data_IF_458356332180
#
_entry.id   IF_458356332180
#
_cell.length_a   1.000
_cell.length_b   1.000
_cell.length_c   1.000
_cell.angle_alpha   90.00
_cell.angle_beta   90.00
_cell.angle_gamma   90.00
#
_symmetry.space_group_name_H-M   'P 1'
#
loop_
_entity.id
_entity.type
_entity.pdbx_description
1 polymer ?
#
# COMPACT_ATOMS: atom_id res chain seq x y z
N UNK A 1 -30.39 -4.43 -12.07
CA UNK A 1 -30.05 -5.61 -10.51
C UNK A 1 -30.00 -4.95 -9.41
N UNK A 2 -30.65 -4.77 -8.88
CA UNK A 2 -30.26 -4.02 -7.24
C UNK A 2 -30.08 -4.80 -6.51
N UNK A 3 -29.10 -4.63 -6.25
CA UNK A 3 -28.55 -5.68 -5.03
C UNK A 3 -27.81 -3.94 -4.05
N UNK A 4 -28.30 -3.53 -3.43
CA UNK A 4 -28.10 -3.02 -2.45
C UNK A 4 -27.55 -3.91 -0.85
N UNK A 5 -26.46 -4.83 -1.41
CA UNK A 5 -25.92 -5.03 -0.01
C UNK A 5 -24.98 -4.07 0.73
N UNK A 6 -25.26 -3.41 2.04
CA UNK A 6 -24.58 -2.43 2.70
C UNK A 6 -23.15 -3.21 2.69
N UNK A 7 -21.97 -3.07 2.39
CA UNK A 7 -21.05 -4.06 2.31
C UNK A 7 -21.10 -4.35 3.96
N UNK A 8 -20.53 -5.74 4.23
CA UNK A 8 -19.87 -5.24 5.83
C UNK A 8 -19.10 -5.06 6.13
N UNK A 9 -19.00 -4.08 7.45
CA UNK A 9 -18.34 -2.82 7.93
C UNK A 9 -17.73 -3.92 8.83
N UNK A 10 -16.43 -4.57 8.59
CA UNK A 10 -15.42 -4.67 9.49
C UNK A 10 -14.92 -3.87 10.52
N UNK A 11 -15.32 -3.93 11.84
CA UNK A 11 -14.84 -3.24 12.74
C UNK A 11 -13.18 -3.79 13.94
N UNK A 12 -12.01 -3.02 13.74
CA UNK A 12 -11.63 -3.58 14.15
C UNK A 12 -11.66 -3.45 16.12
N UNK A 13 -11.81 -4.32 16.26
CA UNK A 13 -11.81 -4.28 17.56
C UNK A 13 -10.40 -5.14 18.66
N UNK A 14 -10.82 -4.45 19.66
CA UNK A 14 -9.16 -4.26 20.53
C UNK A 14 -7.68 -4.18 19.92
N UNK A 15 -8.23 -2.68 19.65
CA UNK A 15 -7.19 -1.93 19.00
C UNK A 15 -7.79 0.09 19.43
N UNK A 16 -6.98 0.69 19.94
CA UNK A 16 -7.29 2.41 19.78
C UNK A 16 -6.74 2.77 18.50
N UNK A 17 -6.44 2.25 17.59
CA UNK A 17 -5.54 2.86 15.96
C UNK A 17 -7.32 3.35 15.75
N UNK A 18 -6.80 4.44 14.97
CA UNK A 18 -7.87 5.44 14.29
C UNK A 18 -7.39 5.06 12.66
N UNK A 19 -5.95 4.74 12.66
CA UNK A 19 -5.48 5.13 11.51
C UNK A 19 -5.36 3.48 10.29
N UNK A 20 -6.52 2.89 10.24
CA UNK A 20 -6.74 1.78 9.81
C UNK A 20 -6.24 1.58 7.82
N UNK A 21 -5.73 2.61 7.63
CA UNK A 21 -4.73 2.72 6.17
C UNK A 21 -2.98 2.97 6.71
N UNK A 22 -2.52 2.91 8.31
CA UNK A 22 -1.16 3.36 8.46
C UNK A 22 -0.28 1.45 8.34
N UNK A 23 -1.17 0.61 9.24
CA UNK A 23 -0.83 -0.04 10.05
C UNK A 23 -0.71 -1.73 8.89
N UNK A 24 -1.32 -1.57 8.06
CA UNK A 24 -1.07 -2.60 6.48
C UNK A 24 -1.33 -1.67 5.58
N UNK A 25 -0.83 -3.18 4.15
CA UNK A 25 -1.42 -2.43 3.25
C UNK A 25 -2.20 -3.61 2.21
N UNK A 26 -3.05 -3.29 1.59
CA UNK A 26 -3.46 -4.83 1.02
C UNK A 26 -2.82 -5.27 -0.53
N UNK A 27 -2.59 -6.21 -0.89
CA UNK A 27 -2.26 -6.52 -1.84
C UNK A 27 -2.93 -7.91 -2.51
N UNK A 28 -2.47 -8.64 -3.59
CA UNK A 28 -2.96 -10.04 -4.22
C UNK A 28 -1.47 -10.81 -4.53
N UNK A 29 -1.66 -12.27 -4.28
CA UNK A 29 -1.08 -13.59 -4.97
C UNK A 29 -1.40 -14.17 -5.89
N UNK A 30 -1.71 -14.12 -6.77
CA UNK A 30 -2.21 -15.39 -8.20
C UNK A 30 -1.59 -16.44 -9.03
N UNK A 31 -2.04 -17.15 -9.17
CA UNK A 31 -1.28 -18.50 -10.35
C UNK A 31 -2.66 -19.09 -10.83
N UNK A 32 -2.06 -19.42 -11.91
CA UNK A 32 -3.19 -20.06 -13.01
C UNK A 32 -3.31 -21.50 -12.09
N UNK A 33 -5.09 -21.26 -12.57
CA UNK A 33 -6.14 -22.66 -12.00
C UNK A 33 -7.09 -23.43 -12.99
N UNK A 34 -7.38 -24.73 -13.19
CA UNK A 34 -7.78 -25.21 -13.83
C UNK A 34 -8.93 -24.36 -14.84
N UNK A 35 -9.84 -23.45 -14.10
CA UNK A 35 -10.84 -22.66 -14.48
C UNK A 35 -10.91 -21.69 -15.11
N UNK A 36 -9.31 -20.90 -14.74
CA UNK A 36 -8.80 -19.62 -14.14
C UNK A 36 -7.86 -19.34 -13.21
N UNK A 37 -7.49 -18.11 -12.79
CA UNK A 37 -6.46 -17.49 -12.24
C UNK A 37 -7.60 -17.69 -10.61
N UNK A 38 -6.42 -18.05 -10.03
CA UNK A 38 -6.85 -18.76 -8.37
C UNK A 38 -5.73 -16.99 -7.67
N UNK A 39 -6.23 -16.57 -6.88
CA UNK A 39 -5.95 -15.57 -6.30
C UNK A 39 -6.47 -15.53 -4.80
N UNK A 40 -5.35 -14.93 -3.87
CA UNK A 40 -5.54 -15.25 -2.49
C UNK A 40 -5.22 -13.31 -2.61
N UNK A 41 -6.04 -12.98 -1.81
CA UNK A 41 -5.73 -11.42 -0.94
C UNK A 41 -4.58 -11.22 0.40
N UNK A 42 -3.55 -10.64 0.12
CA UNK A 42 -2.79 -10.47 1.46
C UNK A 42 -2.05 -8.90 1.82
N UNK A 43 -2.42 -9.17 2.91
CA UNK A 43 -1.97 -7.72 3.86
C UNK A 43 -1.35 -8.22 4.03
N UNK A 44 -0.20 -7.09 3.87
CA UNK A 44 1.45 -6.91 4.22
C UNK A 44 1.34 -5.75 5.66
N UNK A 45 1.80 -5.65 6.59
CA UNK A 45 1.68 -5.05 7.72
C UNK A 45 2.92 -4.29 7.56
N UNK A 46 2.75 -2.99 7.88
CA UNK A 46 3.53 -1.81 7.42
C UNK A 46 4.67 -1.99 8.33
N UNK A 47 5.70 -1.31 7.85
CA UNK A 47 6.86 -1.65 8.68
C UNK A 47 7.49 -1.25 10.23
N UNK A 48 6.31 -0.97 10.66
CA UNK A 48 6.31 -0.21 12.07
C UNK A 48 6.57 -1.51 12.79
N UNK A 49 7.79 -1.63 13.65
CA UNK A 49 7.95 -3.12 14.93
C UNK A 49 7.08 -2.72 15.99
N UNK A 50 7.13 -1.92 16.29
CA UNK A 50 6.12 -1.60 17.47
C UNK A 50 4.81 -1.22 17.66
N UNK A 51 4.36 -0.82 16.44
CA UNK A 51 2.62 -0.82 15.88
C UNK A 51 2.01 -1.05 16.30
N UNK A 52 1.32 -1.85 17.43
CA UNK A 52 0.37 -3.08 18.27
C UNK A 52 -0.41 -3.69 17.50
N UNK A 53 -0.96 -2.35 16.23
CA UNK A 53 -2.13 -2.72 15.80
C UNK A 53 -2.25 -2.96 14.01
N UNK A 54 -0.63 -3.41 13.94
CA UNK A 54 -0.34 -4.40 12.72
C UNK A 54 -0.51 -5.43 13.13
N UNK A 55 -0.99 -6.49 14.56
CA UNK A 55 -1.43 -7.68 15.01
C UNK A 55 -2.93 -7.82 13.96
N UNK A 56 -3.74 -7.40 14.03
CA UNK A 56 -4.87 -7.19 13.49
C UNK A 56 -5.04 -7.70 12.13
N UNK A 57 -4.03 -7.88 11.34
CA UNK A 57 -3.92 -8.32 10.40
C UNK A 57 -4.01 -9.87 10.31
N UNK A 58 -3.26 -10.45 11.65
CA UNK A 58 -3.51 -11.86 11.90
C UNK A 58 -4.82 -12.55 12.58
N UNK A 59 -5.02 -11.50 13.66
CA UNK A 59 -5.82 -11.67 14.52
C UNK A 59 -7.32 -11.61 14.28
N UNK A 60 -7.71 -10.75 12.99
CA UNK A 60 -9.13 -10.11 12.80
C UNK A 60 -8.98 -10.57 11.37
N UNK A 61 -7.90 -10.70 10.31
CA UNK A 61 -8.33 -10.26 8.58
C UNK A 61 -7.87 -11.47 8.07
N UNK A 62 -6.89 -12.43 8.87
CA UNK A 62 -6.60 -14.15 7.97
C UNK A 62 -7.22 -14.54 8.05
N UNK A 63 -7.87 -15.43 7.11
CA UNK A 63 -8.28 -16.54 6.81
C UNK A 63 -8.36 -17.32 5.60
N UNK A 64 -9.47 -17.92 5.30
CA UNK A 64 -9.23 -19.01 4.17
C UNK A 64 -9.14 -18.47 2.68
N UNK A 65 -9.38 -16.68 2.41
CA UNK A 65 -8.62 -15.57 1.04
C UNK A 65 -8.04 -15.03 1.47
N UNK A 66 -7.30 -14.76 2.88
CA UNK A 66 -6.44 -13.47 3.50
C UNK A 66 -5.14 -13.84 3.74
N UNK A 67 -4.50 -14.15 3.36
CA UNK A 67 -2.89 -14.17 3.63
C UNK A 67 -2.55 -12.58 5.06
N UNK A 68 -1.67 -12.96 5.49
CA UNK A 68 -1.12 -11.95 6.52
C UNK A 68 0.33 -12.41 5.97
N UNK A 69 1.00 -11.15 6.18
CA UNK A 69 2.60 -10.95 6.21
C UNK A 69 3.16 -10.29 6.86
N UNK A 70 4.13 -10.22 7.29
CA UNK A 70 4.99 -9.54 8.25
C UNK A 70 6.10 -9.94 7.91
N UNK A 71 7.09 -8.26 7.61
CA UNK A 71 8.31 -8.02 7.62
C UNK A 71 9.80 -8.65 8.77
N UNK A 72 10.42 -9.12 7.83
CA UNK A 72 11.19 -9.67 8.74
C UNK A 72 11.82 -8.68 10.22
N UNK A 73 12.73 -9.26 11.37
CA UNK A 73 12.94 -8.34 12.28
C UNK A 73 14.23 -7.46 12.19
N UNK A 74 14.30 -5.93 12.13
CA UNK A 74 14.69 -5.33 11.77
C UNK A 74 14.33 -4.35 10.67
N UNK A 75 13.00 -4.40 10.05
CA UNK A 75 11.99 -3.71 9.55
C UNK A 75 11.90 -2.60 10.35
N UNK A 76 12.44 -1.53 10.49
CA UNK A 76 11.73 -0.11 10.82
C UNK A 76 11.53 -0.31 12.36
N UNK A 77 12.46 0.09 12.92
CA UNK A 77 12.70 0.12 14.87
C UNK A 77 11.68 0.81 14.91
N UNK A 78 10.74 1.17 15.60
CA UNK A 78 9.80 2.14 16.45
C UNK A 78 8.40 2.12 15.58
N UNK A 79 8.05 3.25 15.84
CA UNK A 79 6.99 3.76 15.22
C UNK A 79 6.86 4.92 14.64
N UNK A 80 7.64 4.83 12.87
CA UNK A 80 8.02 5.89 12.58
C UNK A 80 6.94 6.05 11.54
N UNK A 81 6.52 7.33 10.80
CA UNK A 81 5.31 7.80 10.29
C UNK A 81 5.71 7.19 8.73
N UNK A 82 7.40 7.37 8.41
CA UNK A 82 7.48 7.24 6.88
C UNK A 82 7.57 5.56 7.15
N UNK A 83 6.88 5.05 7.41
CA UNK A 83 7.17 3.48 7.43
C UNK A 83 5.24 3.06 7.48
N UNK A 84 5.01 3.90 7.63
CA UNK A 84 3.13 3.61 7.57
C UNK A 84 2.59 3.63 6.19
N UNK A 85 1.71 2.79 6.01
CA UNK A 85 0.70 2.29 5.29
C UNK A 85 0.40 3.32 4.06
N UNK A 86 -0.25 4.85 4.71
CA UNK A 86 -0.26 6.15 3.66
C UNK A 86 0.71 6.62 2.87
N UNK A 87 2.09 6.14 3.84
CA UNK A 87 3.05 6.81 2.84
C UNK A 87 3.35 5.64 1.76
N UNK A 88 2.50 4.47 1.20
CA UNK A 88 2.91 3.32 0.51
C UNK A 88 1.42 3.64 -0.72
N UNK A 89 1.59 3.80 -2.11
CA UNK A 89 0.44 4.30 -2.84
C UNK A 89 1.22 3.87 -3.74
N UNK A 90 0.08 3.89 -5.10
CA UNK A 90 0.65 2.85 -6.54
C UNK A 90 -0.17 3.89 -7.43
N UNK A 91 0.76 4.09 -8.46
CA UNK A 91 0.64 4.97 -9.84
C UNK A 91 -0.18 4.11 -10.48
N UNK A 92 -1.53 4.27 -11.00
CA UNK A 92 -2.22 3.04 -12.19
C UNK A 92 -1.22 2.87 -13.14
N UNK A 93 -1.65 1.50 -13.90
CA UNK A 93 -0.84 1.23 -14.94
C UNK A 93 -0.62 2.88 -16.02
N UNK A 94 0.43 2.69 -16.90
CA UNK A 94 0.77 3.63 -17.82
C UNK A 94 2.20 3.49 -18.74
N UNK A 95 2.14 4.24 -19.58
CA UNK A 95 3.11 4.43 -20.09
C UNK A 95 4.28 5.59 -20.25
N UNK A 96 5.19 5.20 -19.26
CA UNK A 96 6.19 6.58 -19.15
C UNK A 96 6.59 7.46 -20.37
N UNK A 97 7.18 8.63 -20.00
CA UNK A 97 7.39 9.51 -21.44
C UNK A 97 8.45 8.69 -21.92
N UNK A 98 9.27 8.35 -21.59
CA UNK A 98 10.67 7.86 -22.38
C UNK A 98 10.07 5.70 -22.69
N UNK A 99 9.19 5.64 -22.96
CA UNK A 99 8.18 4.53 -23.78
C UNK A 99 7.99 3.05 -22.83
N UNK A 100 8.82 3.53 -21.38
CA UNK A 100 8.72 2.33 -20.43
C UNK A 100 7.23 2.19 -20.07
N UNK A 101 7.22 1.27 -20.47
CA UNK A 101 5.46 0.14 -19.81
C UNK A 101 5.78 -0.48 -18.71
N UNK A 102 4.43 0.09 -17.55
CA UNK A 102 4.15 -0.24 -16.48
C UNK A 102 2.95 -0.88 -16.22
N UNK A 103 2.78 -1.84 -16.48
CA UNK A 103 1.59 -2.53 -16.71
C UNK A 103 0.56 -2.89 -15.59
N UNK A 104 1.54 -3.10 -14.45
CA UNK A 104 1.01 -3.36 -12.76
C UNK A 104 0.70 -2.09 -12.45
N UNK A 105 0.95 -0.86 -12.67
CA UNK A 105 1.60 0.72 -12.42
C UNK A 105 2.65 0.27 -11.92
N UNK A 106 3.18 1.34 -10.47
CA UNK A 106 4.40 2.00 -9.95
C UNK A 106 3.83 2.01 -8.59
N UNK A 107 4.67 1.44 -7.42
CA UNK A 107 4.58 2.11 -5.99
C UNK A 107 4.86 3.45 -5.89
N UNK A 108 4.42 4.31 -5.31
CA UNK A 108 5.28 5.65 -4.56
C UNK A 108 5.42 4.99 -3.22
N UNK A 109 6.57 6.27 -3.04
CA UNK A 109 6.98 5.94 -1.21
C UNK A 109 7.45 7.33 -0.91
N UNK A 110 7.19 8.21 0.21
CA UNK A 110 7.77 9.63 0.66
C UNK A 110 8.99 9.09 1.60
N UNK A 111 10.05 9.95 1.19
CA UNK A 111 11.39 10.30 1.92
C UNK A 111 11.25 11.46 2.95
N UNK A 112 11.62 11.36 3.70
CA UNK A 112 11.92 12.60 5.00
C UNK A 112 13.60 12.82 4.86
N UNK A 113 13.17 14.12 4.06
CA UNK A 113 14.98 13.98 3.65
C UNK A 113 16.46 13.72 3.52
N UNK A 114 17.17 13.12 3.93
CA UNK A 114 17.85 12.02 3.99
C UNK A 114 17.74 10.81 4.70
N UNK A 115 16.30 10.87 5.41
CA UNK A 115 15.47 9.44 5.27
C UNK A 115 14.77 8.94 4.59
N UNK A 116 15.07 7.42 4.34
CA UNK A 116 14.28 7.10 3.46
C UNK A 116 13.31 5.83 4.39
N UNK A 117 12.50 4.84 3.00
CA UNK A 117 11.61 4.26 3.91
C UNK A 117 11.87 2.75 4.26
N UNK A 118 11.76 1.92 5.34
CA UNK A 118 12.42 0.66 5.53
C UNK A 118 13.41 -0.05 4.34
N UNK A 119 13.93 -0.25 4.31
CA UNK A 119 14.78 -1.13 3.88
C UNK A 119 14.58 -2.63 3.44
N UNK A 120 13.09 -3.03 4.54
CA UNK A 120 12.78 -4.16 4.73
C UNK A 120 11.70 -4.03 3.50
N UNK A 121 10.78 -2.84 3.96
CA UNK A 121 9.55 -3.15 2.86
C UNK A 121 9.85 -2.60 1.01
N UNK A 122 10.81 -1.56 1.24
CA UNK A 122 11.27 -1.36 -0.25
C UNK A 122 11.97 -2.47 -1.05
N UNK A 123 13.19 -3.67 -0.24
CA UNK A 123 13.67 -4.38 -0.58
C UNK A 123 12.37 -5.70 -0.89
N UNK A 124 11.07 -5.67 0.04
CA UNK A 124 10.31 -6.71 -0.21
C UNK A 124 9.17 -6.47 -2.32
N UNK A 125 8.92 -4.68 -1.98
CA UNK A 125 8.45 -4.63 -2.92
C UNK A 125 9.31 -4.62 -4.65
N UNK A 126 10.64 -4.33 -4.13
CA UNK A 126 11.50 -4.51 -5.61
C UNK A 126 11.98 -5.78 -6.18
N UNK A 127 11.43 -7.15 -4.80
CA UNK A 127 11.72 -8.27 -4.57
C UNK A 127 10.62 -9.01 -5.67
N UNK A 128 8.89 -8.17 -5.58
CA UNK A 128 7.70 -8.60 -6.55
C UNK A 128 8.78 -8.02 -8.29
N UNK A 129 9.31 -7.41 -8.29
CA UNK A 129 9.91 -7.05 -10.10
C UNK A 129 9.01 -6.71 -10.77
N UNK A 130 7.48 -6.32 -10.22
CA UNK A 130 6.74 -5.55 -11.26
C UNK A 130 6.50 -4.18 -10.83
N UNK A 131 6.63 -3.60 -10.01
CA UNK A 131 5.98 -2.31 -9.17
C UNK A 131 7.37 -1.41 -8.74
N UNK A 132 8.35 -1.46 -8.89
CA UNK A 132 9.87 -1.04 -8.41
C UNK A 132 9.23 0.17 -8.00
N UNK A 133 9.73 0.86 -6.72
CA UNK A 133 9.16 2.10 -5.84
C UNK A 133 9.53 3.32 -6.73
N UNK A 134 9.26 4.22 -6.44
CA UNK A 134 9.38 5.94 -7.07
C UNK A 134 9.16 6.50 -5.71
N UNK A 135 10.77 6.90 -5.22
CA UNK A 135 10.80 8.07 -4.20
C UNK A 135 10.23 9.39 -4.18
N UNK A 136 9.57 9.67 -3.28
CA UNK A 136 9.06 11.39 -3.15
C UNK A 136 9.42 11.95 -2.37
N UNK A 137 10.02 12.88 -2.36
CA UNK A 137 10.28 14.18 -1.24
C UNK A 137 8.61 14.46 -0.38
N UNK A 138 8.44 13.76 1.10
CA UNK A 138 7.46 13.80 1.96
C UNK A 138 7.74 14.67 3.12
N UNK A 139 8.78 14.90 3.23
CA UNK A 139 9.57 14.90 4.78
C UNK A 139 9.29 16.78 5.43
N UNK A 140 8.62 17.15 4.29
CA UNK A 140 7.80 18.87 4.65
C UNK A 140 6.57 18.40 5.06
N UNK A 141 5.83 17.87 5.38
CA UNK A 141 4.88 17.83 5.77
C UNK A 141 5.00 17.15 6.99
N UNK A 142 3.80 17.56 7.97
CA UNK A 142 4.33 16.94 9.61
C UNK A 142 4.24 15.46 9.79
N UNK A 143 2.81 14.84 8.92
CA UNK A 143 3.38 13.40 9.11
C UNK A 143 4.14 12.21 8.47
N UNK A 144 4.01 13.23 7.09
CA UNK A 144 4.71 13.07 5.89
C UNK A 144 4.96 12.01 5.12
N UNK A 145 3.37 11.60 4.46
CA UNK A 145 3.05 10.69 4.04
C UNK A 145 2.47 11.30 2.56
N UNK A 146 2.62 10.05 1.20
CA UNK A 146 2.46 10.71 -0.07
C UNK A 146 0.88 10.64 -0.23
N UNK A 147 0.10 9.99 0.58
CA UNK A 147 -1.47 10.27 0.68
C UNK A 147 -1.96 11.44 0.69
N UNK A 148 -1.59 12.42 1.59
CA UNK A 148 -1.54 13.81 2.49
C UNK A 148 -0.93 14.44 0.66
N UNK A 149 -0.71 13.98 -0.35
CA UNK A 149 -0.30 15.59 -1.20
C UNK A 149 -0.62 14.95 -3.01
N UNK A 150 -0.48 12.98 -3.03
CA UNK A 150 -0.97 12.71 -4.27
C UNK A 150 -2.37 11.71 -4.15
N UNK A 151 -3.30 12.17 -4.89
CA UNK A 151 -3.85 10.65 -5.29
C UNK A 151 -4.23 10.44 -6.74
N UNK A 152 -5.00 9.24 -6.76
CA UNK A 152 -4.73 8.94 -8.14
C UNK A 152 -6.54 8.46 -8.56
N UNK A 153 -7.42 9.37 -9.57
CA UNK A 153 -8.68 9.33 -9.97
C UNK A 153 -9.23 8.47 -11.62
N UNK A 154 -9.85 7.55 -11.47
CA UNK A 154 -10.67 7.56 -13.23
C UNK A 154 -10.67 8.73 -13.46
N UNK A 155 -10.44 8.53 -14.56
CA UNK A 155 -10.59 9.89 -15.80
C UNK A 155 -10.65 9.51 -16.99
N UNK A 156 -11.73 10.22 -17.77
CA UNK A 156 -11.50 9.92 -19.74
C UNK A 156 -10.85 10.55 -20.09
N UNK A 157 -9.55 10.07 -20.14
CA UNK A 157 -8.44 10.22 -21.30
C UNK A 157 -7.78 9.25 -21.71
N UNK A 158 -6.54 9.21 -22.39
CA UNK A 158 -5.60 8.08 -23.10
C UNK A 158 -5.27 7.34 -22.12
N UNK A 159 -4.84 7.64 -20.63
CA UNK A 159 -4.31 7.47 -19.48
C UNK A 159 -5.78 6.30 -19.01
N UNK A 160 -6.19 7.09 -18.57
CA UNK A 160 -7.64 6.00 -17.85
C UNK A 160 -7.65 6.56 -16.37
N UNK A 161 -7.00 7.71 -16.16
CA UNK A 161 -7.21 8.44 -15.19
C UNK A 161 -6.41 9.11 -14.58
N UNK A 162 -6.20 10.60 -13.88
CA UNK A 162 -5.43 11.54 -13.48
C UNK A 162 -4.98 11.71 -12.60
N UNK A 163 -4.26 12.85 -12.43
CA UNK A 163 -3.63 12.64 -10.90
C UNK A 163 -4.29 14.26 -10.28
N UNK A 164 -4.34 13.69 -9.00
CA UNK A 164 -5.30 15.02 -8.15
C UNK A 164 -3.69 14.97 -7.26
N UNK A 165 -3.31 16.77 -7.03
CA UNK A 165 -2.32 17.01 -6.38
C UNK A 165 -2.73 17.98 -5.86
N UNK A 166 -2.06 18.09 -4.51
CA UNK A 166 -2.44 19.36 -3.22
C UNK A 166 -1.58 20.68 -3.69
N UNK A 167 -2.54 21.24 -4.15
CA UNK A 167 -1.77 22.91 -4.70
C UNK A 167 -2.18 24.13 -3.87
N UNK A 168 -1.40 25.30 -3.47
CA UNK A 168 -1.72 26.15 -2.56
C UNK A 168 -1.94 27.81 -3.17
#
# INVERSE_FOLDING_TARGET
MNVTETPALHLLNGTDEIWAQDFMEPGFASMPGPEGPISLRVLVRSAQSTRVAGRQVFESFRGDRVGGHQLPLGSGFGHEEIDSGGNIEIIPPYVSKNGTSYTHGRVIMGKHFDKHPAKSMTTLIEAQIYQSPLILEAGWLAVGHVDEFVQFLPYQNHLGWTIAIADT
#
